data_IF_784785777471
#
_entry.id   IF_784785777471
#
_cell.length_a   1.000
_cell.length_b   1.000
_cell.length_c   1.000
_cell.angle_alpha   90.00
_cell.angle_beta   90.00
_cell.angle_gamma   90.00
#
_symmetry.space_group_name_H-M   'P 1'
#
loop_
_entity.id
_entity.type
_entity.pdbx_description
1 polymer ?
#
# COMPACT_ATOMS: atom_id res chain seq x y z
N UNK A 1 -48.59 -11.49 23.22
CA UNK A 1 -49.57 -12.13 24.38
C UNK A 1 -48.91 -13.33 24.97
N UNK A 2 -49.06 -13.09 26.50
CA UNK A 2 -48.25 -14.07 27.27
C UNK A 2 -46.63 -13.65 27.12
N UNK A 3 -46.20 -13.97 28.49
CA UNK A 3 -46.71 -13.76 29.72
C UNK A 3 -46.01 -13.33 31.03
N UNK A 4 -46.45 -12.81 32.31
CA UNK A 4 -45.57 -11.97 32.78
C UNK A 4 -45.06 -12.83 33.91
N UNK A 5 -43.67 -12.69 34.92
CA UNK A 5 -43.08 -12.68 35.84
C UNK A 5 -42.39 -11.28 36.84
N UNK A 6 -42.88 -11.14 38.21
CA UNK A 6 -42.36 -10.03 38.81
C UNK A 6 -41.19 -10.25 40.09
N UNK A 7 -40.82 -9.42 40.49
CA UNK A 7 -40.34 -9.69 42.09
C UNK A 7 -39.26 -10.69 42.14
N UNK A 8 -37.99 -10.22 43.21
CA UNK A 8 -37.88 -8.65 43.98
C UNK A 8 -37.85 -9.88 45.39
N UNK A 9 -36.72 -10.04 45.86
CA UNK A 9 -36.80 -9.62 47.44
C UNK A 9 -34.96 -8.52 48.00
N UNK A 10 -34.61 -8.00 48.94
CA UNK A 10 -33.31 -7.83 49.04
C UNK A 10 -32.48 -8.69 49.90
N UNK A 11 -31.31 -8.67 50.45
CA UNK A 11 -30.85 -7.41 51.31
C UNK A 11 -29.40 -7.26 51.87
N UNK A 12 -28.56 -6.84 52.29
CA UNK A 12 -27.35 -5.68 52.05
C UNK A 12 -26.12 -5.65 52.94
N UNK A 13 -24.77 -4.97 52.63
CA UNK A 13 -23.92 -4.39 53.69
C UNK A 13 -22.87 -4.14 53.48
N UNK A 14 -21.68 -3.56 54.10
CA UNK A 14 -20.37 -2.62 53.43
C UNK A 14 -19.93 -1.94 54.41
N UNK A 15 -18.69 -1.76 54.50
CA UNK A 15 -16.95 -2.20 54.33
C UNK A 15 -16.80 -2.31 55.75
N UNK A 16 -15.41 -1.44 56.54
CA UNK A 16 -14.93 -0.84 56.38
C UNK A 16 -13.41 -0.83 55.65
N UNK A 17 -12.87 0.15 56.08
CA UNK A 17 -11.06 0.52 55.87
C UNK A 17 -10.26 1.21 56.22
N UNK A 18 -8.75 0.81 55.92
CA UNK A 18 -7.67 1.44 56.96
C UNK A 18 -7.39 1.61 58.28
N UNK A 19 -5.80 2.48 58.64
CA UNK A 19 -4.74 1.95 58.15
C UNK A 19 -3.37 2.33 58.85
N UNK A 20 -2.27 2.04 58.67
CA UNK A 20 -0.78 2.41 59.11
C UNK A 20 0.04 1.96 59.92
N UNK A 21 1.02 1.93 60.49
CA UNK A 21 2.81 1.81 61.22
C UNK A 21 2.33 3.08 62.26
N UNK A 22 3.30 2.99 63.43
CA UNK A 22 4.81 2.84 63.68
C UNK A 22 5.63 2.00 65.10
N UNK A 23 6.62 1.33 65.00
CA UNK A 23 8.01 1.00 65.56
C UNK A 23 8.38 1.01 66.99
N UNK A 24 9.20 0.88 67.70
CA UNK A 24 9.65 0.23 68.65
C UNK A 24 9.33 0.80 69.99
N UNK A 25 10.25 0.02 71.46
CA UNK A 25 11.69 0.39 71.72
C UNK A 25 12.74 -1.01 72.32
N UNK A 26 13.79 -0.99 73.08
CA UNK A 26 14.57 -0.69 73.87
C UNK A 26 15.40 -2.36 74.36
N UNK A 27 16.41 -2.71 74.71
CA UNK A 27 17.28 -3.47 75.53
C UNK A 27 17.36 -4.03 76.16
N UNK A 28 18.09 -4.25 77.11
CA UNK A 28 19.82 -4.02 77.48
C UNK A 28 20.60 -5.75 77.25
N UNK A 29 22.19 -5.52 77.84
CA UNK A 29 22.64 -4.97 78.84
C UNK A 29 24.46 -5.22 78.87
N UNK A 30 24.90 -5.59 79.80
CA UNK A 30 25.85 -5.27 79.85
C UNK A 30 27.25 -6.64 80.87
N UNK A 31 28.70 -6.77 80.84
CA UNK A 31 29.19 -5.39 80.83
C UNK A 31 30.75 -5.89 80.86
N UNK A 32 31.91 -5.18 80.97
CA UNK A 32 33.29 -4.57 81.16
C UNK A 32 34.33 -5.46 80.95
N UNK A 33 35.26 -4.80 80.30
CA UNK A 33 36.58 -4.74 80.61
C UNK A 33 37.55 -3.48 79.72
N UNK A 34 37.94 -2.87 81.01
CA UNK A 34 39.07 -1.41 80.47
C UNK A 34 40.35 -1.29 81.00
N UNK A 35 41.23 -0.32 80.55
CA UNK A 35 41.50 0.44 79.89
C UNK A 35 43.09 0.29 79.47
N UNK A 36 43.71 0.50 78.38
CA UNK A 36 45.01 1.04 78.23
C UNK A 36 45.39 2.33 77.05
N UNK A 37 46.15 2.88 76.96
CA UNK A 37 46.55 4.28 76.21
C UNK A 37 47.67 3.72 75.45
N UNK A 38 47.67 4.40 74.24
CA UNK A 38 48.38 4.59 73.54
C UNK A 38 48.17 5.37 71.98
N UNK A 39 48.27 6.51 71.58
CA UNK A 39 47.58 7.41 70.52
C UNK A 39 48.57 6.84 69.18
N UNK A 40 48.27 6.21 68.38
CA UNK A 40 48.97 5.55 66.74
C UNK A 40 48.37 6.56 65.78
N UNK A 41 48.80 7.50 65.32
CA UNK A 41 47.95 8.24 64.38
C UNK A 41 47.55 7.30 63.18
N UNK A 42 46.29 7.75 63.00
CA UNK A 42 45.71 7.17 61.21
C UNK A 42 46.70 7.60 60.59
N UNK A 43 46.05 6.90 59.59
CA UNK A 43 46.83 6.55 57.70
C UNK A 43 45.97 6.28 57.22
N UNK A 44 44.24 6.63 57.54
CA UNK A 44 43.32 6.37 56.57
C UNK A 44 43.79 6.66 55.06
N UNK A 45 44.37 5.50 54.52
CA UNK A 45 44.44 5.60 52.67
C UNK A 45 43.10 6.04 51.74
N UNK A 46 42.19 7.14 51.80
CA UNK A 46 41.33 7.49 51.66
C UNK A 46 41.51 6.77 49.72
N UNK A 47 40.85 5.78 49.51
CA UNK A 47 40.29 5.26 48.29
C UNK A 47 39.27 6.00 47.66
N UNK A 48 39.44 7.41 47.45
CA UNK A 48 38.28 7.86 46.33
C UNK A 48 39.60 8.20 44.95
N UNK A 49 39.09 7.35 43.90
CA UNK A 49 39.70 6.94 43.15
C UNK A 49 39.83 6.46 41.79
N UNK A 50 38.47 5.87 42.44
CA UNK A 50 37.63 4.65 41.38
C UNK A 50 36.12 4.94 41.16
N UNK A 51 35.48 6.06 41.36
CA UNK A 51 33.96 6.32 41.19
C UNK A 51 33.66 6.55 39.51
N UNK A 52 34.47 7.90 39.11
CA UNK A 52 34.53 8.06 37.58
C UNK A 52 34.69 7.17 37.01
N UNK A 53 35.89 6.27 37.01
CA UNK A 53 35.71 5.14 35.87
C UNK A 53 34.54 3.74 36.09
N UNK A 54 34.73 3.71 37.34
CA UNK A 54 33.11 3.08 37.81
C UNK A 54 31.64 3.03 36.86
N UNK A 55 31.91 4.50 37.34
CA UNK A 55 30.29 4.89 36.58
C UNK A 55 30.48 5.34 35.06
N UNK A 56 31.55 5.19 34.45
CA UNK A 56 31.69 5.32 32.99
C UNK A 56 31.81 4.06 32.58
N UNK A 57 31.94 2.88 33.32
CA UNK A 57 31.71 1.35 32.75
C UNK A 57 30.37 0.78 33.50
N UNK A 58 29.68 1.64 34.09
CA UNK A 58 28.23 1.47 34.46
C UNK A 58 27.50 1.58 33.70
N UNK A 59 27.57 3.00 32.76
CA UNK A 59 26.84 3.65 31.46
C UNK A 59 27.59 3.00 30.78
N UNK A 60 28.39 2.67 30.22
CA UNK A 60 29.16 1.85 28.78
C UNK A 60 27.99 0.94 28.73
N UNK A 61 28.03 0.13 30.10
CA UNK A 61 27.40 -1.28 30.19
C UNK A 61 26.02 -0.78 30.41
N UNK A 62 25.13 0.16 30.71
CA UNK A 62 23.60 0.42 30.64
C UNK A 62 23.46 0.74 29.17
N UNK A 63 24.31 1.85 28.57
CA UNK A 63 24.50 1.90 27.18
C UNK A 63 24.70 0.93 26.11
N UNK A 64 25.53 -0.12 26.34
CA UNK A 64 25.64 -1.63 25.83
C UNK A 64 23.96 -2.00 25.99
N UNK A 65 23.84 -2.67 26.85
CA UNK A 65 22.70 -3.37 26.84
C UNK A 65 21.34 -2.78 26.67
N UNK A 66 21.20 -1.33 26.64
CA UNK A 66 20.26 -0.49 25.88
C UNK A 66 20.40 -0.88 24.48
N UNK A 67 21.66 -0.80 23.69
CA UNK A 67 22.18 -1.29 22.20
C UNK A 67 22.45 -2.30 21.90
N UNK A 68 22.20 -3.70 22.68
CA UNK A 68 22.25 -5.13 22.37
C UNK A 68 20.95 -5.68 22.95
N UNK A 69 19.86 -5.36 24.03
CA UNK A 69 18.71 -5.60 24.04
C UNK A 69 17.93 -5.79 22.84
N UNK A 70 17.46 -6.52 22.17
CA UNK A 70 16.64 -6.74 21.05
C UNK A 70 15.31 -6.20 21.48
N UNK A 71 14.39 -6.17 20.19
CA UNK A 71 13.28 -5.29 19.99
C UNK A 71 12.22 -6.39 21.00
N UNK A 72 11.70 -5.41 22.06
CA UNK A 72 10.58 -5.58 23.04
C UNK A 72 9.31 -6.47 22.39
N UNK A 73 8.47 -6.96 22.86
CA UNK A 73 6.68 -7.31 22.53
C UNK A 73 6.54 -5.90 21.44
N UNK A 74 6.44 -5.32 22.32
CA UNK A 74 5.98 -3.50 22.47
C UNK A 74 6.31 -2.71 20.93
N UNK A 75 7.71 -3.17 20.63
CA UNK A 75 8.41 -2.77 19.61
C UNK A 75 7.67 -3.31 18.06
N UNK A 76 7.58 -4.89 18.84
CA UNK A 76 7.08 -6.10 17.56
C UNK A 76 5.01 -5.62 17.88
N UNK A 77 4.51 -5.15 18.46
CA UNK A 77 3.38 -4.60 18.23
C UNK A 77 3.07 -3.41 17.68
N UNK A 78 3.78 -2.40 17.86
CA UNK A 78 3.65 -1.28 17.13
C UNK A 78 4.09 -1.48 15.64
N UNK A 79 4.99 -2.37 15.24
CA UNK A 79 5.66 -2.46 14.23
C UNK A 79 4.39 -3.28 13.34
N UNK A 80 3.27 -4.52 13.79
CA UNK A 80 2.43 -5.59 13.61
C UNK A 80 1.50 -4.39 13.20
N UNK A 81 1.06 -3.50 14.11
CA UNK A 81 0.19 -2.09 14.07
C UNK A 81 0.39 -1.52 12.74
N UNK A 82 1.52 -1.09 12.55
CA UNK A 82 1.85 -0.27 11.45
C UNK A 82 2.22 -0.81 10.12
N UNK A 83 2.57 -1.98 9.99
CA UNK A 83 2.27 -3.36 8.80
C UNK A 83 0.64 -3.36 8.88
N UNK A 84 -0.01 -3.09 9.48
CA UNK A 84 -1.47 -3.57 8.85
C UNK A 84 -1.98 -1.92 8.14
N UNK A 85 -1.72 -1.12 8.91
CA UNK A 85 -2.24 0.38 7.79
C UNK A 85 -1.51 0.37 6.78
N UNK A 86 -0.59 -0.28 6.74
CA UNK A 86 0.01 -0.37 4.98
C UNK A 86 -0.82 -1.38 4.46
N UNK A 87 -1.02 -2.07 4.85
CA UNK A 87 -2.13 -3.69 4.58
C UNK A 87 -3.34 -2.91 4.04
N UNK A 88 -3.96 -2.34 4.65
CA UNK A 88 -5.39 -1.38 4.51
C UNK A 88 -5.37 -0.43 3.38
N UNK A 89 -4.10 0.29 2.89
CA UNK A 89 -3.79 1.29 2.48
C UNK A 89 -3.56 0.23 0.63
N UNK A 90 -2.49 -0.29 0.88
CA UNK A 90 -2.25 -1.35 -0.46
C UNK A 90 -3.52 -2.23 -1.25
N UNK A 91 -4.49 -2.38 -0.24
CA UNK A 91 -5.83 -3.03 -0.49
C UNK A 91 -6.74 -1.73 -1.21
N UNK A 92 -6.35 -0.74 -0.47
CA UNK A 92 -7.56 0.46 -1.00
C UNK A 92 -7.03 1.00 -2.70
N UNK A 93 -5.39 1.05 -2.74
CA UNK A 93 -4.66 1.22 -3.71
C UNK A 93 -5.40 0.56 -4.92
N UNK A 94 -5.37 -1.15 -4.66
CA UNK A 94 -5.91 -2.09 -5.79
C UNK A 94 -7.47 -1.88 -5.96
N UNK A 95 -8.42 -1.93 -4.97
CA UNK A 95 -9.63 -1.04 -5.18
C UNK A 95 -9.64 -0.15 -6.26
N UNK A 96 -9.14 0.60 -6.42
CA UNK A 96 -9.06 2.41 -6.77
C UNK A 96 -8.60 1.90 -7.88
N UNK A 97 -7.41 1.40 -8.56
CA UNK A 97 -6.28 1.04 -9.42
C UNK A 97 -7.77 0.07 -10.24
N UNK A 98 -8.52 -0.96 -10.00
CA UNK A 98 -9.49 -1.58 -10.50
C UNK A 98 -10.74 -1.02 -11.02
N UNK A 99 -11.35 0.17 -9.81
CA UNK A 99 -12.05 0.98 -10.55
C UNK A 99 -11.86 1.75 -12.04
N UNK A 100 -10.40 2.44 -11.99
CA UNK A 100 -9.91 3.03 -13.07
C UNK A 100 -9.57 2.30 -14.46
N UNK A 101 -8.91 0.93 -14.19
CA UNK A 101 -8.92 0.27 -15.72
C UNK A 101 -10.69 -0.68 -15.88
N UNK A 102 -11.32 -1.18 -14.79
CA UNK A 102 -12.55 -1.60 -15.44
C UNK A 102 -13.68 -0.66 -15.74
N UNK A 103 -13.71 0.83 -15.14
CA UNK A 103 -14.16 1.99 -15.26
C UNK A 103 -13.48 3.28 -16.50
N UNK A 104 -12.64 2.73 -17.45
CA UNK A 104 -11.46 3.38 -18.03
C UNK A 104 -12.62 4.12 -19.36
N UNK A 105 -13.54 3.33 -20.03
CA UNK A 105 -14.68 3.59 -20.74
C UNK A 105 -15.98 4.60 -20.58
N UNK A 106 -16.25 4.28 -19.24
CA UNK A 106 -17.72 4.24 -18.80
C UNK A 106 -17.98 5.51 -17.51
N UNK A 107 -16.56 5.66 -16.56
CA UNK A 107 -16.30 6.53 -15.37
C UNK A 107 -16.48 8.15 -15.93
N UNK A 108 -16.93 8.68 -15.76
CA UNK A 108 -17.00 10.41 -15.59
C UNK A 108 -15.69 10.73 -15.44
N UNK A 109 -15.17 11.30 -16.22
CA UNK A 109 -13.97 12.47 -15.79
C UNK A 109 -13.49 12.81 -14.03
N UNK A 110 -14.60 13.23 -13.67
CA UNK A 110 -14.71 13.47 -12.15
C UNK A 110 -14.14 12.44 -11.48
N UNK A 111 -14.89 11.24 -11.80
CA UNK A 111 -15.16 9.80 -11.17
C UNK A 111 -13.28 9.45 -10.67
N UNK A 112 -12.94 9.19 -12.56
CA UNK A 112 -11.93 8.56 -12.90
C UNK A 112 -10.62 9.68 -12.66
N UNK A 113 -10.90 11.28 -12.41
CA UNK A 113 -9.96 11.64 -11.83
C UNK A 113 -9.21 11.64 -10.46
N UNK A 114 -10.81 12.06 -9.28
CA UNK A 114 -10.70 11.54 -7.87
C UNK A 114 -9.94 9.94 -7.64
N UNK A 115 -10.36 9.28 -8.56
CA UNK A 115 -10.10 7.52 -8.31
C UNK A 115 -8.15 7.41 -8.73
N UNK A 116 -7.79 8.37 -9.06
CA UNK A 116 -6.55 8.59 -9.63
C UNK A 116 -5.88 9.45 -8.37
N UNK A 117 -6.14 10.29 -7.99
CA UNK A 117 -5.90 11.37 -6.90
C UNK A 117 -5.97 10.21 -5.63
N UNK A 118 -6.79 9.65 -5.22
CA UNK A 118 -7.21 8.35 -4.28
C UNK A 118 -5.75 7.31 -4.12
N UNK A 119 -5.18 7.33 -5.16
CA UNK A 119 -4.01 6.21 -5.68
C UNK A 119 -2.86 7.14 -5.25
N UNK A 120 -2.65 8.40 -5.94
CA UNK A 120 -1.53 8.90 -5.46
C UNK A 120 -1.09 9.27 -3.88
N UNK A 121 -2.60 10.00 -3.57
CA UNK A 121 -2.37 10.20 -2.31
C UNK A 121 -2.61 8.61 -1.31
N UNK A 122 -2.63 7.76 -1.65
CA UNK A 122 -2.61 6.69 -1.05
C UNK A 122 -1.23 6.38 -1.03
N UNK A 123 -0.58 6.07 -2.20
CA UNK A 123 0.69 5.72 -2.27
C UNK A 123 1.89 6.59 -1.67
N UNK A 124 1.86 7.83 -1.72
CA UNK A 124 2.67 8.60 -0.65
C UNK A 124 2.33 8.54 0.97
N UNK A 125 1.31 7.86 1.07
CA UNK A 125 0.86 7.58 2.61
C UNK A 125 1.50 6.13 3.08
N UNK A 126 1.72 5.24 1.95
CA UNK A 126 1.91 4.04 2.15
C UNK A 126 3.72 4.22 2.16
N UNK A 127 3.81 4.86 1.13
CA UNK A 127 5.70 5.35 1.17
C UNK A 127 6.18 5.95 2.59
N UNK A 128 5.97 6.86 2.90
CA UNK A 128 6.07 7.56 4.44
C UNK A 128 5.61 6.03 5.17
N UNK A 129 4.98 5.41 5.44
CA UNK A 129 4.55 4.02 6.72
C UNK A 129 5.30 3.39 5.67
N UNK A 130 6.03 2.48 4.92
CA UNK A 130 7.01 1.53 4.92
C UNK A 130 8.01 2.52 5.23
N UNK A 131 8.62 2.87 5.01
CA UNK A 131 9.68 3.64 5.80
C UNK A 131 9.70 3.90 7.05
N UNK A 132 8.53 4.66 8.01
CA UNK A 132 8.59 4.15 9.47
C UNK A 132 8.42 3.02 9.91
N UNK A 133 7.97 2.09 9.27
CA UNK A 133 7.86 0.76 9.67
C UNK A 133 9.70 -0.22 9.49
N UNK A 134 10.44 0.78 8.64
CA UNK A 134 11.93 0.04 7.99
C UNK A 134 12.58 0.99 9.51
N UNK A 135 12.37 1.86 9.57
CA UNK A 135 13.40 2.52 11.10
C UNK A 135 12.77 1.93 12.32
N UNK A 136 11.47 1.51 12.44
CA UNK A 136 11.31 0.46 13.94
C UNK A 136 11.87 -0.35 14.50
N UNK A 137 12.55 -0.58 15.74
CA UNK A 137 13.52 -1.14 16.36
C UNK A 137 13.27 -2.57 16.25
N UNK A 138 11.71 -3.38 16.20
CA UNK A 138 11.65 -4.65 15.63
C UNK A 138 12.37 -5.26 14.14
N UNK A 139 12.24 -4.29 13.24
CA UNK A 139 12.18 -4.48 11.97
C UNK A 139 14.11 -3.86 11.78
N UNK A 140 14.12 -3.30 12.55
CA UNK A 140 15.55 -2.50 12.37
C UNK A 140 17.01 -3.77 12.88
N UNK A 141 16.54 -4.00 14.04
CA UNK A 141 16.81 -4.80 14.78
C UNK A 141 17.06 -6.07 15.16
N UNK A 142 15.61 -6.72 14.44
CA UNK A 142 15.24 -8.10 15.26
C UNK A 142 14.87 -8.93 13.42
N UNK A 143 14.17 -10.15 13.75
CA UNK A 143 14.79 -11.02 12.78
C UNK A 143 13.09 -10.90 11.92
N UNK A 144 13.06 -9.52 11.84
CA UNK A 144 11.83 -9.34 10.79
C UNK A 144 12.87 -8.43 10.12
N UNK A 145 13.66 -8.37 9.75
CA UNK A 145 14.89 -7.61 8.59
C UNK A 145 14.44 -8.11 7.75
N UNK A 146 14.89 -9.22 7.42
CA UNK A 146 15.28 -10.12 6.28
C UNK A 146 13.96 -10.05 5.72
N UNK A 147 12.77 -10.56 5.93
CA UNK A 147 11.26 -10.48 5.91
C UNK A 147 10.94 -8.82 5.62
N UNK A 148 11.19 -7.80 5.96
CA UNK A 148 11.29 -6.10 5.57
C UNK A 148 11.95 -6.53 4.41
N UNK A 149 13.42 -6.26 4.19
CA UNK A 149 14.19 -6.20 2.88
C UNK A 149 13.61 -6.72 2.14
N UNK A 150 13.32 -8.15 1.86
CA UNK A 150 12.29 -8.73 0.80
C UNK A 150 11.14 -8.27 0.41
N UNK A 151 10.19 -7.46 1.10
CA UNK A 151 8.79 -6.63 1.59
C UNK A 151 9.08 -5.55 0.57
N UNK A 152 10.37 -4.60 0.84
CA UNK A 152 10.47 -3.74 0.51
C UNK A 152 11.00 -3.49 -1.28
N UNK A 153 11.80 -4.83 -1.11
CA UNK A 153 12.02 -4.95 -2.91
C UNK A 153 11.37 -4.80 -3.72
N UNK A 154 9.71 -5.43 -3.07
CA UNK A 154 9.06 -5.67 -4.13
C UNK A 154 7.68 -4.34 -4.13
N UNK A 155 7.90 -4.05 -2.67
CA UNK A 155 6.85 -2.99 -2.84
C UNK A 155 7.38 -1.59 -3.43
N UNK A 156 8.93 -1.12 -3.60
CA UNK A 156 9.24 -0.13 -4.45
C UNK A 156 8.89 -0.41 -5.91
N UNK A 157 8.73 -1.97 -6.35
CA UNK A 157 8.59 -2.27 -7.89
C UNK A 157 6.98 -1.99 -7.87
N UNK A 158 6.30 -2.37 -6.75
CA UNK A 158 4.83 -2.28 -6.81
C UNK A 158 4.04 -0.24 -7.07
N UNK A 159 5.01 0.21 -6.36
CA UNK A 159 5.14 1.54 -6.22
C UNK A 159 5.12 2.50 -7.41
N UNK A 160 6.33 1.54 -8.07
CA UNK A 160 7.03 2.54 -9.38
C UNK A 160 5.77 2.14 -10.86
N UNK A 161 5.36 1.03 -10.69
CA UNK A 161 4.53 0.46 -11.52
C UNK A 161 3.15 0.88 -11.38
N UNK A 162 2.49 0.95 -10.13
CA UNK A 162 1.32 1.73 -9.94
C UNK A 162 1.37 3.23 -10.30
N UNK A 163 2.52 4.16 -10.24
CA UNK A 163 2.79 5.27 -10.33
C UNK A 163 3.14 5.57 -11.77
N UNK A 164 3.37 4.65 -12.47
CA UNK A 164 3.38 4.30 -14.29
C UNK A 164 2.44 3.84 -14.60
N UNK A 165 1.74 3.29 -14.02
CA UNK A 165 0.19 3.10 -14.40
C UNK A 165 -1.12 4.02 -14.11
N UNK A 166 -0.75 5.15 -13.42
CA UNK A 166 -1.52 6.42 -12.82
C UNK A 166 -1.29 7.22 -14.01
N UNK A 167 -0.17 7.82 -14.10
CA UNK A 167 0.02 8.71 -15.03
C UNK A 167 -0.42 8.06 -16.15
N UNK A 168 0.11 6.72 -17.21
CA UNK A 168 -0.32 6.41 -18.27
C UNK A 168 -1.74 5.82 -18.54
N UNK A 169 -2.65 6.05 -17.24
CA UNK A 169 -4.57 6.37 -17.56
C UNK A 169 -4.70 6.89 -17.81
N UNK A 170 -3.77 8.52 -17.34
CA UNK A 170 -4.32 9.74 -17.47
C UNK A 170 -4.21 10.31 -19.46
N UNK A 171 -3.11 9.99 -19.20
CA UNK A 171 -2.46 10.24 -20.95
C UNK A 171 -4.10 9.31 -21.37
N UNK A 172 -3.94 8.10 -21.73
CA UNK A 172 -4.72 7.66 -22.49
C UNK A 172 -5.97 7.73 -22.56
N UNK A 173 -6.51 8.37 -20.99
CA UNK A 173 -8.04 8.66 -21.10
C UNK A 173 -7.92 10.23 -21.83
N UNK A 174 -6.84 11.00 -22.01
CA UNK A 174 -6.51 12.33 -22.90
C UNK A 174 -6.51 11.85 -24.15
N UNK A 175 -5.63 10.64 -25.08
CA UNK A 175 -6.12 10.27 -25.77
C UNK A 175 -7.03 9.77 -26.96
N UNK A 176 -8.25 9.54 -25.60
CA UNK A 176 -9.02 8.71 -26.05
C UNK A 176 -10.51 9.33 -25.78
N UNK A 177 -10.25 10.78 -26.21
CA UNK A 177 -11.01 11.77 -25.56
C UNK A 177 -11.65 12.14 -27.31
N UNK A 178 -10.63 12.04 -28.55
CA UNK A 178 -11.09 12.12 -29.60
C UNK A 178 -12.22 10.88 -30.19
N UNK A 179 -11.69 10.14 -29.50
CA UNK A 179 -12.83 8.71 -29.86
C UNK A 179 -14.00 8.79 -29.19
N UNK A 180 -14.28 9.19 -27.70
CA UNK A 180 -15.49 9.51 -27.40
C UNK A 180 -16.30 10.35 -28.60
N UNK A 181 -15.72 11.95 -29.07
CA UNK A 181 -16.23 13.01 -29.92
C UNK A 181 -16.66 12.22 -30.90
N UNK A 182 -16.20 11.03 -31.45
CA UNK A 182 -16.27 10.44 -32.96
C UNK A 182 -17.67 9.38 -32.32
N UNK A 183 -17.80 9.02 -31.37
CA UNK A 183 -18.73 8.00 -31.21
C UNK A 183 -20.04 8.58 -30.49
N UNK A 184 -19.92 10.04 -29.99
CA UNK A 184 -21.46 10.56 -29.46
C UNK A 184 -21.83 11.59 -29.97
N UNK A 185 -21.38 12.00 -31.53
CA UNK A 185 -21.38 12.82 -32.40
C UNK A 185 -22.49 12.50 -32.90
N UNK A 186 -23.80 13.04 -33.48
CA UNK A 186 -24.86 12.98 -33.60
C UNK A 186 -24.61 12.32 -35.16
N UNK A 187 -25.71 11.05 -35.22
CA UNK A 187 -26.05 10.53 -36.52
C UNK A 187 -25.27 10.08 -37.12
N UNK A 188 -23.77 10.02 -37.25
CA UNK A 188 -22.62 8.96 -38.47
C UNK A 188 -21.13 9.02 -37.57
N UNK A 189 -20.81 7.97 -36.87
CA UNK A 189 -19.24 7.81 -36.98
C UNK A 189 -18.83 8.57 -38.47
N UNK A 190 -17.75 9.24 -38.70
CA UNK A 190 -17.00 9.60 -39.91
C UNK A 190 -15.73 9.11 -39.84
N UNK A 191 -15.34 9.14 -41.15
CA UNK A 191 -13.96 8.92 -41.39
C UNK A 191 -13.02 10.08 -41.14
N UNK A 192 -13.09 11.06 -40.65
CA UNK A 192 -12.36 12.27 -40.57
C UNK A 192 -12.34 11.36 -38.76
N UNK A 193 -13.33 11.63 -38.08
CA UNK A 193 -13.57 11.62 -36.65
C UNK A 193 -12.82 10.51 -36.10
N UNK A 194 -12.86 9.67 -37.06
CA UNK A 194 -11.82 7.85 -36.52
C UNK A 194 -10.47 8.81 -37.10
N UNK A 195 -10.23 9.40 -38.16
CA UNK A 195 -8.43 9.77 -38.11
C UNK A 195 -7.96 10.71 -37.03
N UNK A 196 -9.11 11.39 -36.45
CA UNK A 196 -9.07 12.49 -35.59
C UNK A 196 -8.80 11.67 -34.04
N UNK A 197 -9.81 11.09 -33.75
CA UNK A 197 -9.53 9.62 -33.06
C UNK A 197 -7.76 8.58 -32.84
N UNK A 198 -7.58 8.79 -34.14
CA UNK A 198 -6.23 8.13 -34.03
C UNK A 198 -4.68 8.51 -33.61
N UNK A 199 -5.46 9.97 -34.34
CA UNK A 199 -4.17 11.49 -33.72
C UNK A 199 -4.10 11.61 -32.66
N UNK A 200 -5.20 11.69 -31.69
CA UNK A 200 -5.29 11.93 -30.24
C UNK A 200 -5.06 10.80 -29.72
N UNK A 201 -4.81 9.39 -29.96
CA UNK A 201 -4.21 8.50 -29.30
C UNK A 201 -2.77 8.41 -29.68
N UNK A 202 -2.07 8.72 -30.90
CA UNK A 202 -0.88 9.16 -30.96
C UNK A 202 -0.01 9.96 -30.37
N UNK A 203 -0.55 10.75 -30.04
CA UNK A 203 -0.09 12.45 -29.13
C UNK A 203 -0.30 11.70 -27.67
N UNK A 204 -0.60 10.74 -27.07
CA UNK A 204 -1.05 10.00 -26.16
C UNK A 204 0.09 9.42 -25.82
N UNK A 205 0.49 8.51 -27.57
CA UNK A 205 1.17 7.16 -26.89
C UNK A 205 2.69 7.74 -26.20
N UNK A 206 3.46 8.68 -26.45
CA UNK A 206 4.72 8.58 -25.95
C UNK A 206 4.80 9.14 -25.13
N UNK A 207 3.38 9.68 -24.36
CA UNK A 207 3.04 10.14 -22.89
C UNK A 207 3.29 8.71 -22.20
N UNK A 208 2.46 7.63 -22.57
CA UNK A 208 2.26 6.33 -22.31
C UNK A 208 3.60 5.58 -21.43
N UNK A 209 4.17 5.65 -19.97
CA UNK A 209 5.00 5.04 -19.86
C UNK A 209 4.29 2.78 -19.62
N UNK A 210 3.73 2.98 -19.08
CA UNK A 210 3.51 1.68 -18.38
C UNK A 210 2.56 0.40 -19.83
N UNK A 211 3.90 -0.67 -20.32
CA UNK A 211 4.31 -1.27 -21.43
C UNK A 211 3.01 -1.69 -21.47
N UNK A 212 2.04 -2.15 -20.85
CA UNK A 212 0.68 -3.05 -21.04
C UNK A 212 -0.15 -1.96 -21.94
N UNK A 213 -0.38 -0.56 -21.48
CA UNK A 213 -1.32 0.39 -21.34
C UNK A 213 -0.61 0.61 -23.08
N UNK A 214 0.45 0.90 -23.44
CA UNK A 214 1.01 1.08 -24.37
C UNK A 214 0.95 0.35 -25.42
N UNK A 215 1.00 -0.67 -25.09
CA UNK A 215 0.77 -1.77 -26.37
C UNK A 215 -0.85 -2.31 -26.68
N UNK A 216 -1.76 -1.24 -25.47
CA UNK A 216 -3.30 -1.39 -25.68
C UNK A 216 -3.46 -0.26 -26.58
N UNK A 217 -2.57 0.85 -26.86
CA UNK A 217 -2.44 2.26 -27.07
C UNK A 217 -2.51 1.88 -28.85
N UNK A 218 -1.63 1.51 -28.78
CA UNK A 218 -0.98 1.13 -30.52
C UNK A 218 -1.09 0.19 -30.80
N UNK A 219 -2.04 -1.14 -30.47
CA UNK A 219 -3.19 -2.05 -30.77
C UNK A 219 -4.69 -1.30 -31.47
N UNK A 220 -5.35 -0.82 -30.22
CA UNK A 220 -6.58 0.19 -30.16
C UNK A 220 -6.17 0.88 -31.72
N UNK A 221 -5.48 2.57 -31.53
CA UNK A 221 -4.81 2.66 -32.47
C UNK A 221 -4.53 1.86 -34.03
N UNK A 222 -4.06 0.82 -34.00
CA UNK A 222 -4.10 0.47 -35.59
C UNK A 222 -5.24 -0.34 -35.84
N UNK A 223 -6.30 -0.94 -35.25
CA UNK A 223 -7.29 -1.37 -35.69
C UNK A 223 -8.37 -0.19 -35.74
N UNK A 224 -8.02 0.86 -35.02
CA UNK A 224 -8.99 2.22 -35.56
C UNK A 224 -8.31 2.88 -37.16
N UNK A 225 -7.53 2.49 -37.23
CA UNK A 225 -6.94 2.70 -38.63
C UNK A 225 -7.42 1.94 -39.54
N UNK A 226 -7.30 0.62 -39.10
CA UNK A 226 -8.02 -0.19 -40.10
C UNK A 226 -9.60 0.60 -40.33
N UNK A 227 -10.57 0.52 -39.31
CA UNK A 227 -11.68 0.85 -39.44
C UNK A 227 -12.23 2.21 -40.35
N UNK A 228 -10.60 2.62 -40.10
CA UNK A 228 -11.10 4.21 -41.58
C UNK A 228 -10.87 3.27 -42.77
N UNK A 229 -9.90 2.69 -43.12
CA UNK A 229 -9.94 2.41 -44.51
C UNK A 229 -10.91 1.64 -44.97
N UNK A 230 -11.01 0.68 -44.48
CA UNK A 230 -12.57 -0.10 -44.55
C UNK A 230 -14.12 0.90 -44.77
N UNK A 231 -14.12 1.82 -43.84
CA UNK A 231 -14.81 2.86 -43.97
C UNK A 231 -14.77 3.62 -45.33
N UNK A 232 -13.53 4.04 -45.54
CA UNK A 232 -13.21 4.50 -47.29
C UNK A 232 -13.43 3.39 -48.24
N UNK A 233 -13.18 2.32 -48.23
CA UNK A 233 -13.10 1.50 -48.93
C UNK A 233 -15.05 1.22 -49.38
N UNK A 234 -15.40 1.36 -48.38
CA UNK A 234 -17.31 0.98 -48.09
C UNK A 234 -17.83 2.16 -49.13
N UNK A 235 -17.26 3.41 -48.81
CA UNK A 235 -18.21 4.36 -49.12
C UNK A 235 -17.79 4.22 -50.29
N UNK A 236 -16.78 3.99 -51.15
CA UNK A 236 -16.27 3.87 -53.08
C UNK A 236 -17.15 2.97 -53.02
N UNK A 237 -18.05 1.97 -52.50
CA UNK A 237 -18.63 1.12 -53.58
C UNK A 237 -20.02 1.32 -54.02
N UNK A 238 -19.85 1.79 -55.59
CA UNK A 238 -21.27 2.22 -56.36
C UNK A 238 -22.26 1.54 -56.45
N UNK A 239 -22.60 0.18 -56.30
CA UNK A 239 -23.47 -0.39 -56.31
C UNK A 239 -23.85 -1.77 -54.95
N UNK A 240 -23.55 -1.45 -53.84
CA UNK A 240 -23.56 -2.26 -52.50
C UNK A 240 -24.47 -3.17 -52.17
N UNK A 241 -25.95 -2.96 -53.18
CA UNK A 241 -27.21 -3.70 -52.85
C UNK A 241 -27.70 -4.79 -54.71
N UNK A 242 -26.45 -4.48 -55.30
CA UNK A 242 -26.54 -5.15 -56.22
C UNK A 242 -25.37 -6.06 -56.71
N UNK A 243 -24.59 -5.13 -58.39
CA UNK A 243 -22.76 -5.79 -59.01
C UNK A 243 -21.72 -5.72 -57.43
N UNK A 244 -22.08 -4.84 -56.87
CA UNK A 244 -20.89 -4.79 -56.03
C UNK A 244 -21.28 -5.05 -54.79
N UNK A 245 -22.23 -6.47 -54.45
CA UNK A 245 -22.78 -6.89 -52.95
C UNK A 245 -21.79 -7.74 -52.18
N UNK A 246 -21.04 -8.57 -52.82
CA UNK A 246 -19.74 -9.48 -52.33
C UNK A 246 -18.81 -8.78 -51.77
N UNK A 247 -18.56 -7.59 -52.68
CA UNK A 247 -17.40 -6.73 -52.08
C UNK A 247 -18.07 -5.98 -50.80
N UNK A 248 -19.02 -5.46 -50.87
CA UNK A 248 -19.71 -4.73 -50.12
C UNK A 248 -20.02 -5.63 -48.46
N UNK A 249 -20.37 -6.51 -48.80
CA UNK A 249 -20.43 -7.62 -47.62
C UNK A 249 -19.07 -8.08 -46.83
N UNK A 250 -17.92 -8.54 -47.22
CA UNK A 250 -16.93 -8.71 -47.44
C UNK A 250 -15.89 -7.56 -46.31
N UNK A 251 -16.53 -6.12 -46.80
CA UNK A 251 -15.88 -5.26 -45.91
C UNK A 251 -16.55 -4.94 -44.92
N UNK A 252 -18.28 -5.49 -44.59
CA UNK A 252 -19.11 -5.62 -43.33
C UNK A 252 -18.14 -6.42 -42.46
N UNK A 253 -17.84 -7.61 -43.38
CA UNK A 253 -17.05 -8.83 -42.32
C UNK A 253 -15.97 -8.32 -41.62
N UNK A 254 -15.27 -8.02 -42.80
CA UNK A 254 -14.11 -7.44 -42.30
C UNK A 254 -14.09 -5.97 -40.84
N UNK A 255 -15.28 -5.30 -40.96
CA UNK A 255 -15.29 -4.28 -39.90
C UNK A 255 -15.64 -4.97 -38.93
N UNK A 256 -16.87 -5.72 -38.78
CA UNK A 256 -17.11 -6.98 -37.64
C UNK A 256 -15.97 -7.23 -36.76
N UNK A 257 -15.23 -7.89 -37.49
CA UNK A 257 -13.60 -8.42 -37.00
C UNK A 257 -13.22 -7.28 -36.25
N UNK A 258 -12.86 -6.07 -36.82
CA UNK A 258 -12.17 -5.35 -36.50
C UNK A 258 -13.06 -4.51 -35.09
N UNK A 259 -13.97 -4.48 -34.91
CA UNK A 259 -15.04 -4.25 -34.02
C UNK A 259 -14.81 -5.51 -33.05
N UNK A 260 -14.71 -6.50 -33.56
CA UNK A 260 -14.26 -7.63 -32.34
C UNK A 260 -12.70 -7.77 -31.86
N UNK A 261 -11.75 -7.37 -32.74
CA UNK A 261 -10.75 -7.02 -32.14
C UNK A 261 -10.38 -5.70 -30.78
N UNK A 262 -11.23 -4.91 -31.48
CA UNK A 262 -11.01 -3.51 -30.58
C UNK A 262 -11.49 -3.90 -29.21
N UNK A 263 -12.79 -4.82 -28.93
CA UNK A 263 -13.29 -5.30 -27.80
C UNK A 263 -12.04 -6.35 -26.82
N UNK A 264 -11.91 -6.83 -27.45
CA UNK A 264 -10.65 -7.92 -27.52
C UNK A 264 -9.54 -7.46 -25.97
N UNK A 265 -9.38 -6.93 -27.31
CA UNK A 265 -8.03 -5.57 -26.68
C UNK A 265 -7.94 -4.80 -25.88
N UNK A 266 -9.42 -4.29 -25.42
CA UNK A 266 -10.01 -3.75 -24.26
C UNK A 266 -10.22 -4.72 -23.32
N UNK A 267 -10.56 -5.88 -23.34
CA UNK A 267 -10.58 -7.02 -22.42
C UNK A 267 -9.02 -7.97 -22.45
N UNK A 268 -8.25 -8.17 -23.11
CA UNK A 268 -6.55 -7.53 -22.74
C UNK A 268 -6.01 -7.29 -21.92
N UNK A 269 -6.73 -5.75 -22.07
CA UNK A 269 -5.89 -4.69 -21.11
C UNK A 269 -6.30 -4.88 -19.42
N UNK A 270 -7.39 -5.20 -19.26
CA UNK A 270 -7.93 -5.17 -18.43
C UNK A 270 -7.13 -6.78 -17.93
N UNK A 271 -7.37 -7.72 -18.26
CA UNK A 271 -6.89 -9.13 -17.83
C UNK A 271 -5.31 -8.81 -17.44
N UNK A 272 -4.52 -8.04 -18.38
CA UNK A 272 -2.77 -8.08 -18.32
C UNK A 272 -2.66 -7.00 -17.58
N UNK A 273 -3.58 -5.54 -17.18
CA UNK A 273 -3.50 -4.98 -15.58
C UNK A 273 -3.62 -5.92 -14.14
N UNK A 274 -4.55 -6.29 -14.23
CA UNK A 274 -4.73 -7.23 -13.54
C UNK A 274 -3.95 -8.52 -12.65
N UNK A 275 -3.35 -8.72 -14.05
CA UNK A 275 -2.32 -9.99 -13.81
C UNK A 275 -0.59 -9.17 -13.33
N UNK A 276 -0.59 -7.73 -14.12
CA UNK A 276 0.78 -7.16 -13.29
C UNK A 276 0.51 -6.53 -12.19
N UNK A 277 -0.64 -6.07 -11.51
CA UNK A 277 -1.15 -5.69 -10.32
C UNK A 277 -0.57 -6.42 -9.31
N UNK A 278 -1.63 -8.15 -9.38
CA UNK A 278 -1.11 -9.26 -8.79
C UNK A 278 -0.07 -9.63 -8.58
N UNK A 279 0.87 -9.79 -9.27
CA UNK A 279 2.33 -10.38 -9.87
C UNK A 279 2.89 -9.22 -8.58
N UNK A 280 2.70 -8.04 -8.90
CA UNK A 280 3.48 -7.24 -8.21
C UNK A 280 3.25 -6.82 -6.99
N UNK A 281 2.13 -7.05 -6.49
CA UNK A 281 1.72 -7.20 -5.19
C UNK A 281 2.30 -7.98 -4.04
N UNK A 282 2.94 -6.85 -3.18
CA UNK A 282 3.91 -7.34 -2.48
C UNK A 282 3.64 -7.91 -0.71
N UNK A 283 1.87 -8.11 -0.98
CA UNK A 283 1.07 -8.97 0.20
C UNK A 283 1.55 -10.62 0.35
N UNK A 284 2.28 -10.73 -0.68
CA UNK A 284 2.31 -12.09 -0.77
C UNK A 284 4.01 -12.58 -0.11
N UNK A 285 4.70 -11.72 -0.39
CA UNK A 285 6.06 -12.03 0.28
C UNK A 285 6.44 -10.91 1.71
N UNK A 286 5.31 -10.33 1.96
CA UNK A 286 5.41 -9.68 3.17
C UNK A 286 4.34 -10.60 4.65
N UNK A 287 3.99 -12.30 4.26
CA UNK A 287 3.59 -13.25 4.76
C UNK A 287 4.14 -13.44 6.13
N UNK A 288 5.88 -14.09 5.62
CA UNK A 288 6.71 -14.01 7.07
C UNK A 288 6.68 -12.83 7.86
N UNK A 289 6.61 -11.43 7.01
CA UNK A 289 7.15 -10.30 7.99
C UNK A 289 5.82 -10.22 9.10
N UNK A 290 4.73 -10.70 8.32
CA UNK A 290 3.62 -10.16 9.47
C UNK A 290 3.28 -11.77 10.48
N UNK A 291 3.94 -12.58 10.12
CA UNK A 291 4.05 -13.56 10.81
C UNK A 291 5.28 -13.52 12.16
N UNK A 292 6.07 -12.82 11.91
CA UNK A 292 7.10 -12.54 12.97
C UNK A 292 6.83 -11.51 13.80
N UNK A 293 6.10 -10.44 13.09
CA UNK A 293 5.97 -9.21 14.18
C UNK A 293 4.65 -9.68 15.35
N UNK A 294 3.55 -10.64 14.20
CA UNK A 294 2.61 -10.81 15.24
C UNK A 294 2.70 -11.87 16.09
N UNK A 295 4.05 -13.12 16.15
CA UNK A 295 4.66 -14.11 16.76
C UNK A 295 5.17 -13.63 18.34
N UNK A 296 6.12 -12.82 17.80
CA UNK A 296 6.63 -11.64 18.77
C UNK A 296 6.05 -10.22 19.24
N UNK A 297 4.74 -10.17 18.89
CA UNK A 297 3.76 -9.39 19.87
C UNK A 297 3.31 -9.93 21.10
N UNK A 298 3.24 -11.25 21.35
CA UNK A 298 2.67 -11.67 22.37
C UNK A 298 3.32 -11.72 23.63
#
# INVERSE_FOLDING_TARGET
>A
MGDNKDNQEQAPTNPPVQPTQPVPPVQPVQPVAAPSLAPKKSKLGVIIGGSVALVLLIVGIILAVLFLSGPSQRDYKQAADKYEEIGQKLMSVGTKSSSVYYGFSSSTETSFKNDIEDIKESLEKIKKYNKELGEMKAVKKGPAKEPYDKFNDKFDKFVTYVEEFSDSMVAAKEGFSGCDRAMNGSSSVTIKAINDCVADMGSAEDKVKNKTLKEFISKFKSEMKLMSDLYAKAKAIKNPYGRDYDKYRALKEQLYEVQGRLRDAAQDMRSDIEKDMKKLDPRDEAKELSKILRENSR
#
